data_IF_337338475891
#
_entry.id   IF_337338475891
#
_cell.length_a   1.000
_cell.length_b   1.000
_cell.length_c   1.000
_cell.angle_alpha   90.00
_cell.angle_beta   90.00
_cell.angle_gamma   90.00
#
_symmetry.space_group_name_H-M   'P 1'
#
loop_
_entity.id
_entity.type
_entity.pdbx_description
1 polymer ?
#
# COMPACT_ATOMS: atom_id res chain seq x y z
N UNK A 1 -19.63 -17.83 -15.56
CA UNK A 1 -19.87 -17.34 -14.67
C UNK A 1 -21.26 -16.56 -14.66
N UNK A 2 -22.65 -17.14 -14.35
CA UNK A 2 -23.79 -16.12 -14.23
C UNK A 2 -23.38 -14.69 -13.39
N UNK A 3 -23.09 -13.95 -13.93
CA UNK A 3 -23.57 -12.19 -13.69
C UNK A 3 -24.49 -11.85 -12.67
N UNK A 4 -25.76 -12.84 -12.70
CA UNK A 4 -26.64 -12.18 -12.39
C UNK A 4 -27.77 -13.11 -11.14
N UNK A 5 -26.63 -13.47 -10.85
CA UNK A 5 -26.92 -14.14 -9.12
C UNK A 5 -26.69 -13.43 -7.81
N UNK A 6 -27.52 -12.96 -7.08
CA UNK A 6 -26.98 -12.46 -5.76
C UNK A 6 -25.80 -13.55 -4.99
N UNK A 7 -25.04 -13.05 -4.27
CA UNK A 7 -23.75 -13.42 -3.27
C UNK A 7 -24.56 -13.74 -2.99
N UNK A 8 -24.77 -15.44 -2.79
CA UNK A 8 -25.12 -16.13 -1.13
C UNK A 8 -23.93 -15.74 -0.01
N UNK A 9 -24.62 -15.56 1.28
CA UNK A 9 -23.36 -15.56 2.09
C UNK A 9 -22.88 -17.15 2.64
N UNK A 10 -23.63 -17.98 1.84
CA UNK A 10 -23.07 -19.67 2.66
C UNK A 10 -22.70 -20.10 1.46
N UNK A 11 -22.67 -19.89 0.45
CA UNK A 11 -21.74 -20.35 -0.91
C UNK A 11 -20.29 -19.79 -0.58
N UNK A 12 -19.75 -21.79 -0.21
CA UNK A 12 -17.98 -21.14 0.26
C UNK A 12 -17.35 -21.01 -1.30
N UNK A 13 -17.80 -20.99 -2.33
CA UNK A 13 -17.15 -20.65 -3.74
C UNK A 13 -17.25 -19.02 -4.45
N UNK A 14 -18.43 -17.99 -3.63
CA UNK A 14 -18.79 -16.86 -3.88
C UNK A 14 -17.35 -16.15 -2.71
N UNK A 15 -17.23 -15.31 -3.27
CA UNK A 15 -16.21 -14.39 -2.70
C UNK A 15 -16.38 -13.41 -1.88
N UNK A 16 -16.85 -13.31 -0.87
CA UNK A 16 -17.27 -12.32 0.20
C UNK A 16 -16.60 -11.49 0.84
N UNK A 17 -15.97 -10.51 1.00
CA UNK A 17 -15.66 -9.40 1.10
C UNK A 17 -15.90 -8.43 2.51
N UNK A 18 -15.18 -8.63 3.44
CA UNK A 18 -15.52 -8.34 4.55
C UNK A 18 -14.62 -6.85 4.91
N UNK A 19 -15.15 -5.84 4.95
CA UNK A 19 -14.75 -4.40 5.52
C UNK A 19 -14.51 -4.56 6.98
N UNK A 20 -13.39 -4.50 7.23
CA UNK A 20 -13.30 -4.20 8.38
C UNK A 20 -13.30 -2.83 8.71
N UNK A 21 -13.68 -2.42 9.55
CA UNK A 21 -13.80 -0.84 9.93
C UNK A 21 -12.90 -0.25 10.96
N UNK A 22 -11.43 0.26 9.90
CA UNK A 22 -10.24 0.88 10.79
C UNK A 22 -10.52 2.23 11.26
N UNK A 23 -10.87 2.79 12.45
CA UNK A 23 -11.12 3.93 12.27
C UNK A 23 -9.99 5.05 12.68
N UNK A 24 -9.01 4.40 12.86
CA UNK A 24 -7.34 4.93 13.32
C UNK A 24 -6.29 4.98 12.07
N UNK A 25 -7.23 3.94 10.85
CA UNK A 25 -6.03 4.17 9.95
C UNK A 25 -4.93 3.58 9.44
N UNK A 26 -4.42 3.24 11.11
CA UNK A 26 -3.21 2.37 10.76
C UNK A 26 -2.90 1.08 10.10
N UNK A 27 -3.65 0.72 9.91
CA UNK A 27 -3.96 -0.62 8.48
C UNK A 27 -3.56 0.02 7.19
N UNK A 28 -3.98 1.02 7.35
CA UNK A 28 -3.37 2.09 6.10
C UNK A 28 -1.95 2.50 5.99
N UNK A 29 -1.96 2.80 7.17
CA UNK A 29 -0.06 2.95 7.48
C UNK A 29 0.83 2.14 7.16
N UNK A 30 0.34 0.44 7.67
CA UNK A 30 0.66 -0.45 7.63
C UNK A 30 1.20 -0.69 6.22
N UNK A 31 0.04 -0.78 5.64
CA UNK A 31 0.02 -1.22 3.77
C UNK A 31 0.98 -0.09 3.34
N UNK A 32 0.99 1.11 3.40
CA UNK A 32 1.72 1.98 3.09
C UNK A 32 2.78 1.73 3.40
N UNK A 33 3.75 1.53 4.55
CA UNK A 33 4.92 1.32 5.04
C UNK A 33 5.25 -0.30 3.76
N UNK A 34 4.79 -1.34 3.87
CA UNK A 34 5.01 -2.41 3.34
C UNK A 34 5.11 -2.19 1.81
N UNK A 35 4.45 -1.00 1.14
CA UNK A 35 4.65 -0.65 0.15
C UNK A 35 6.08 -0.36 -0.42
N UNK A 36 6.33 0.93 0.30
CA UNK A 36 7.49 1.22 0.95
C UNK A 36 8.84 0.92 0.72
N UNK A 37 8.79 -0.58 2.02
CA UNK A 37 10.15 -1.45 1.65
C UNK A 37 10.25 -1.92 0.80
N UNK A 38 8.83 -2.91 -0.23
CA UNK A 38 9.23 -3.65 -1.12
C UNK A 38 9.81 -3.19 -2.26
N UNK A 39 9.23 -1.82 -2.58
CA UNK A 39 10.00 -1.19 -4.00
C UNK A 39 11.52 -0.70 -3.52
N UNK A 40 11.67 -0.51 -2.18
CA UNK A 40 13.22 -0.18 -1.92
C UNK A 40 13.78 -1.06 -1.81
N UNK A 41 13.25 -2.52 -1.39
CA UNK A 41 13.98 -3.56 -1.74
C UNK A 41 14.49 -4.36 -2.85
N UNK A 42 13.53 -3.54 -3.83
CA UNK A 42 13.46 -3.60 -5.44
C UNK A 42 14.54 -3.08 -5.60
N UNK A 43 15.18 -1.89 -4.87
CA UNK A 43 15.96 -0.43 -6.11
C UNK A 43 15.54 0.33 -6.07
N UNK A 44 14.15 0.42 -5.86
CA UNK A 44 13.62 1.91 -7.13
C UNK A 44 14.07 3.12 -5.37
N UNK A 45 14.65 3.98 -5.89
CA UNK A 45 14.95 5.31 -5.21
C UNK A 45 13.45 5.70 -4.73
N UNK A 46 13.68 7.01 -3.17
CA UNK A 46 12.80 6.76 -2.64
C UNK A 46 11.24 8.13 -3.40
N UNK A 47 11.89 8.79 -4.54
CA UNK A 47 11.66 9.48 -5.17
C UNK A 47 10.59 9.02 -5.82
N UNK A 48 10.93 7.59 -6.60
CA UNK A 48 10.24 7.20 -7.53
C UNK A 48 8.99 6.31 -6.66
N UNK A 49 9.50 5.92 -5.78
CA UNK A 49 8.67 5.13 -4.47
C UNK A 49 7.31 6.12 -4.04
N UNK A 50 7.75 7.27 -4.25
CA UNK A 50 6.63 8.31 -3.82
C UNK A 50 5.88 8.80 -4.70
N UNK A 51 6.59 8.62 -6.19
CA UNK A 51 5.21 9.09 -7.21
C UNK A 51 4.50 7.67 -7.33
N UNK A 52 5.25 6.35 -6.92
CA UNK A 52 3.59 5.23 -7.27
C UNK A 52 2.15 5.76 -6.25
N UNK A 53 2.36 6.73 -5.03
CA UNK A 53 1.24 7.16 -4.08
C UNK A 53 0.56 8.06 -5.13
N UNK A 54 1.88 8.57 -5.75
CA UNK A 54 0.42 10.09 -6.67
C UNK A 54 -0.01 9.66 -7.85
N UNK A 55 0.10 8.91 -8.16
CA UNK A 55 -0.25 7.93 -9.45
C UNK A 55 -1.87 7.27 -9.46
N UNK A 56 -2.82 7.58 -10.11
CA UNK A 56 -4.23 6.90 -9.87
C UNK A 56 -4.30 5.35 -10.64
N UNK A 57 -3.01 5.05 -11.46
CA UNK A 57 -2.86 3.78 -11.82
C UNK A 57 -2.55 2.91 -10.90
N UNK A 58 -2.11 3.39 -9.31
CA UNK A 58 -2.19 2.37 -8.23
C UNK A 58 -3.19 3.01 -7.06
N UNK A 59 -4.26 1.59 -7.11
CA UNK A 59 -5.54 2.06 -6.91
C UNK A 59 -5.59 2.36 -4.80
N UNK A 60 -4.55 1.08 -4.57
CA UNK A 60 -4.31 1.36 -3.21
C UNK A 60 -3.59 2.38 -2.95
N UNK A 61 -2.49 2.19 -3.20
CA UNK A 61 -1.19 3.52 -2.53
C UNK A 61 -1.68 4.82 -3.17
N UNK A 62 -2.77 4.85 -4.14
CA UNK A 62 -3.34 6.36 -4.31
C UNK A 62 -4.33 6.75 -3.17
N UNK A 63 -4.83 5.74 -2.87
CA UNK A 63 -6.29 5.41 -1.99
C UNK A 63 -5.40 6.06 -0.35
N UNK A 64 -4.71 5.51 -0.30
CA UNK A 64 -3.54 5.40 0.81
C UNK A 64 -2.72 7.26 1.40
N UNK A 65 -2.93 7.89 -0.23
CA UNK A 65 -2.17 8.99 0.02
C UNK A 65 -3.22 9.91 0.55
N UNK A 66 -4.50 9.32 -0.53
CA UNK A 66 -5.89 10.74 -0.08
C UNK A 66 -5.95 10.33 1.16
N UNK A 67 -6.22 9.38 1.70
CA UNK A 67 -6.67 9.29 3.11
C UNK A 67 -5.57 9.56 4.15
N UNK A 68 -4.53 9.40 4.13
CA UNK A 68 -3.53 9.58 5.13
C UNK A 68 -3.06 11.25 4.53
N UNK A 69 -2.62 11.77 3.43
CA UNK A 69 -2.33 12.65 3.15
C UNK A 69 -0.37 12.68 2.64
N UNK A 70 -0.50 13.86 1.98
CA UNK A 70 1.10 13.62 1.58
C UNK A 70 2.34 13.44 2.38
N UNK A 71 2.16 14.95 3.70
CA UNK A 71 2.98 14.49 4.51
C UNK A 71 3.36 13.00 5.25
N UNK A 72 1.99 12.40 5.87
CA UNK A 72 2.45 10.97 6.10
C UNK A 72 3.08 10.13 5.29
N UNK A 73 2.32 9.72 3.93
CA UNK A 73 3.11 9.04 2.78
C UNK A 73 4.99 9.49 2.72
N UNK A 74 4.95 10.36 2.97
CA UNK A 74 6.44 11.52 2.57
C UNK A 74 7.07 11.13 3.88
N UNK A 75 6.58 10.57 5.32
CA UNK A 75 7.29 10.52 6.31
C UNK A 75 7.34 8.58 6.16
N UNK A 76 6.11 7.61 5.76
CA UNK A 76 6.54 6.67 5.58
C UNK A 76 7.63 6.18 4.91
N UNK A 77 7.57 7.23 3.56
CA UNK A 77 8.70 6.43 2.61
C UNK A 77 10.27 7.14 3.18
N UNK A 78 10.33 7.93 3.68
CA UNK A 78 11.38 8.77 4.22
C UNK A 78 12.26 7.57 5.70
N UNK A 79 10.97 6.92 6.10
CA UNK A 79 11.34 5.81 7.23
C UNK A 79 11.83 4.64 6.60
N UNK A 80 11.39 4.17 5.78
CA UNK A 80 11.11 3.45 5.29
C UNK A 80 12.81 3.22 4.53
N UNK A 81 12.89 4.14 3.73
CA UNK A 81 14.33 4.36 3.07
C UNK A 81 15.29 4.61 3.36
N UNK A 82 15.26 4.88 4.74
CA UNK A 82 16.03 4.87 6.62
C UNK A 82 16.95 3.29 6.41
N UNK A 83 16.30 2.35 6.29
CA UNK A 83 16.50 1.09 6.12
C UNK A 83 16.76 0.45 5.40
N UNK A 84 15.85 0.45 4.01
CA UNK A 84 15.77 -0.51 2.89
C UNK A 84 17.01 0.36 1.68
N UNK A 85 17.33 1.76 1.72
CA UNK A 85 17.47 1.98 0.27
C UNK A 85 19.17 1.41 -0.08
N UNK A 86 19.19 1.18 -1.21
CA UNK A 86 20.89 1.05 -1.53
C UNK A 86 21.97 1.73 -0.73
N UNK A 87 21.86 2.78 -1.27
CA UNK A 87 22.79 3.66 0.10
C UNK A 87 23.10 3.03 1.30
N UNK A 88 22.34 1.97 1.82
CA UNK A 88 22.61 1.45 3.07
C UNK A 88 23.10 -0.26 2.62
N UNK A 89 22.90 -0.31 1.46
CA UNK A 89 23.60 -1.91 1.59
C UNK A 89 25.19 -1.78 1.00
N UNK A 90 25.62 -1.52 2.12
CA UNK A 90 27.47 -1.21 1.94
C UNK A 90 27.62 -2.77 1.28
N UNK A 91 27.92 -3.17 0.27
CA UNK A 91 28.80 -4.75 -0.68
C UNK A 91 29.09 -5.47 1.28
N UNK A 92 28.22 -6.52 1.42
CA UNK A 92 28.72 -8.03 2.05
C UNK A 92 29.08 -8.87 1.08
#
# INVERSE_FOLDING_TARGET
MDLTKEPEQDDPLTLNAVGVFDPSGESLRMMAACFAEEYLRLGFPPGRVLALFESPRYPLANGALKTLGYPTILSIVANAARVWSPAHRSHG
#
